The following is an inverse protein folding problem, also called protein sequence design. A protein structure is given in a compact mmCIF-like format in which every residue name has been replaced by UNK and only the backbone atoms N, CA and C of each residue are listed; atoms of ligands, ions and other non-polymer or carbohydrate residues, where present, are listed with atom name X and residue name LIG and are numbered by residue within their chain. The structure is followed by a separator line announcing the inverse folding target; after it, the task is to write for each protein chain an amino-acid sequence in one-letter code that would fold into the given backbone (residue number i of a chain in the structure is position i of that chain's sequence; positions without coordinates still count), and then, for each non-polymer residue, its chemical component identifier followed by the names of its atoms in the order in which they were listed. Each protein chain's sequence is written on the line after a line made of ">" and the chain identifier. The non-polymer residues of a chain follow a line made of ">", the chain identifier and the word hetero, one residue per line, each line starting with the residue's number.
data_IF_320882149751
#
_entry.id   IF_320882149751
#
_cell.length_a   1.000
_cell.length_b   1.000
_cell.length_c   1.000
_cell.angle_alpha   90.00
_cell.angle_beta   90.00
_cell.angle_gamma   90.00
#
_symmetry.space_group_name_H-M   'P 1'
#
loop_
_entity.id
_entity.type
_entity.pdbx_description
1 polymer ?
#
# COMPACT_ATOMS: atom_id res chain seq x y z
N UNK A 1 -26.04 1.77 4.00
CA UNK A 1 -24.26 1.90 3.35
C UNK A 1 -23.95 0.39 3.13
N UNK A 2 -23.47 0.27 1.85
CA UNK A 2 -23.25 -0.94 1.56
C UNK A 2 -21.76 -1.20 1.88
N UNK A 3 -21.14 -2.52 3.19
CA UNK A 3 -20.27 -2.43 3.77
C UNK A 3 -19.76 -3.59 2.87
N UNK A 4 -19.92 -4.56 1.97
CA UNK A 4 -19.77 -5.18 0.96
C UNK A 4 -18.59 -4.08 -0.40
N UNK A 5 -19.05 -2.89 -0.19
CA UNK A 5 -18.28 -2.05 -1.39
C UNK A 5 -17.23 -1.66 -0.62
N UNK A 6 -16.66 -1.92 0.50
CA UNK A 6 -16.11 -0.81 1.05
C UNK A 6 -13.93 -1.68 0.14
N UNK A 7 -14.02 -2.94 0.32
CA UNK A 7 -12.62 -3.24 -0.50
C UNK A 7 -13.56 -4.22 -1.43
N UNK A 8 -12.94 -3.67 -2.60
CA UNK A 8 -13.45 -4.13 -3.90
C UNK A 8 -12.27 -4.26 -5.23
N UNK A 9 -12.37 -5.23 -6.45
CA UNK A 9 -11.34 -4.75 -7.22
C UNK A 9 -11.99 -3.84 -8.13
N UNK A 10 -10.48 -3.33 -8.57
CA UNK A 10 -10.85 -2.15 -9.03
C UNK A 10 -10.55 -2.03 -10.62
N UNK A 11 -10.83 -1.70 -11.73
CA UNK A 11 -10.45 -2.11 -12.75
C UNK A 11 -10.41 -0.59 -13.74
N UNK A 12 -9.26 -0.61 -14.88
CA UNK A 12 -9.21 0.65 -15.48
C UNK A 12 -9.06 0.31 -16.99
N UNK A 13 -9.94 0.49 -17.57
CA UNK A 13 -10.09 0.49 -19.13
C UNK A 13 -10.21 -1.51 -19.15
N UNK A 14 -11.03 -1.84 -18.12
CA UNK A 14 -11.14 -2.86 -18.42
C UNK A 14 -9.92 -4.21 -17.62
N UNK A 15 -9.23 -3.20 -17.44
CA UNK A 15 -7.82 -4.35 -16.67
C UNK A 15 -7.78 -4.05 -15.64
N UNK A 16 -7.59 -5.03 -14.85
CA UNK A 16 -7.51 -4.79 -13.28
C UNK A 16 -6.29 -4.45 -12.90
N UNK A 17 -6.66 -3.21 -12.26
CA UNK A 17 -6.20 -2.06 -12.03
C UNK A 17 -5.59 -2.07 -10.08
N UNK A 18 -5.80 -2.69 -9.64
CA UNK A 18 -5.79 -2.96 -8.03
C UNK A 18 -6.92 -3.43 -7.08
N UNK A 19 -6.61 -2.85 -6.26
CA UNK A 19 -7.95 -3.14 -4.96
C UNK A 19 -8.38 -1.87 -4.52
N UNK A 20 -9.61 -1.56 -4.42
CA UNK A 20 -9.84 -0.10 -4.15
C UNK A 20 -10.69 0.01 -2.62
N UNK A 21 -10.09 0.49 -1.79
CA UNK A 21 -10.68 0.13 -0.33
C UNK A 21 -11.64 1.50 0.20
N UNK A 22 -12.58 1.89 0.69
CA UNK A 22 -13.25 2.87 0.71
C UNK A 22 -13.89 2.82 2.31
N UNK A 23 -12.90 3.42 3.03
CA UNK A 23 -13.70 3.04 4.71
C UNK A 23 -12.57 4.35 5.37
N UNK A 24 -12.82 4.52 5.81
CA UNK A 24 -12.41 5.45 7.27
C UNK A 24 -12.39 7.05 7.20
N UNK A 25 -13.12 7.52 5.88
CA UNK A 25 -13.00 8.41 5.10
C UNK A 25 -12.04 8.36 3.77
N UNK A 26 -11.57 7.44 3.57
CA UNK A 26 -10.01 6.94 2.85
C UNK A 26 -10.96 6.14 1.78
N UNK A 27 -10.30 6.81 0.33
CA UNK A 27 -10.33 6.25 -0.73
C UNK A 27 -9.35 6.20 -1.59
N UNK A 28 -9.00 4.92 -1.71
CA UNK A 28 -7.47 4.77 -2.29
C UNK A 28 -7.38 3.15 -2.90
N UNK A 29 -6.62 3.46 -4.20
CA UNK A 29 -6.46 2.11 -4.68
C UNK A 29 -4.89 1.45 -4.74
N UNK A 30 -4.56 0.38 -4.03
CA UNK A 30 -3.93 -0.75 -3.91
C UNK A 30 -3.31 -1.38 -4.70
N UNK A 31 -1.81 -0.77 -5.50
CA UNK A 31 -1.30 -1.63 -7.03
C UNK A 31 -1.09 -2.88 -6.54
N UNK A 32 -1.70 -3.48 -7.76
CA UNK A 32 -1.64 -4.87 -8.13
C UNK A 32 -0.49 -5.86 -7.85
N UNK A 33 1.20 -4.52 -7.88
CA UNK A 33 2.19 -5.83 -7.72
C UNK A 33 3.25 -4.49 -7.31
N UNK A 34 4.19 -5.36 -6.86
CA UNK A 34 5.12 -4.20 -5.88
C UNK A 34 5.66 -3.27 -6.59
N UNK A 35 6.01 -2.16 -6.21
CA UNK A 35 6.72 -1.55 -7.06
C UNK A 35 8.42 -1.68 -7.46
N UNK A 36 8.58 -1.33 -8.62
CA UNK A 36 10.04 -1.29 -8.96
C UNK A 36 10.75 -2.59 -9.32
N UNK A 37 9.49 -3.38 -9.25
CA UNK A 37 9.87 -5.20 -9.45
C UNK A 37 10.39 -5.59 -8.01
N UNK A 38 9.93 -5.23 -6.62
CA UNK A 38 9.74 -5.76 -5.95
C UNK A 38 10.94 -5.73 -5.54
N UNK A 39 11.93 -4.70 -5.61
CA UNK A 39 13.12 -4.52 -5.06
C UNK A 39 13.17 -3.84 -3.78
N UNK A 40 14.15 -3.88 -2.81
CA UNK A 40 14.26 -3.37 -1.74
C UNK A 40 14.61 -1.75 -1.69
N UNK A 41 14.04 -0.74 -1.19
CA UNK A 41 14.46 0.35 -1.12
C UNK A 41 14.45 1.21 0.11
N UNK A 42 15.63 2.16 0.22
CA UNK A 42 15.36 2.82 1.76
C UNK A 42 14.07 3.79 1.88
N UNK A 43 14.23 4.58 2.81
CA UNK A 43 13.14 5.17 3.02
C UNK A 43 13.74 6.61 1.99
N UNK A 44 14.00 7.19 2.59
CA UNK A 44 14.50 8.47 1.75
C UNK A 44 14.54 8.02 0.04
N UNK A 45 15.72 7.32 -0.01
CA UNK A 45 15.50 7.06 -1.73
C UNK A 45 14.04 6.66 -2.02
N UNK A 46 13.30 5.96 -1.67
CA UNK A 46 11.97 5.90 -1.87
C UNK A 46 11.10 7.49 -1.94
N UNK A 47 11.10 7.76 -0.95
CA UNK A 47 10.22 8.86 -1.11
C UNK A 47 10.71 10.21 -2.06
N UNK A 48 11.78 10.58 -2.63
CA UNK A 48 12.47 10.90 -3.23
C UNK A 48 12.08 10.50 -4.70
N UNK A 49 11.90 8.90 -5.23
CA UNK A 49 12.10 8.84 -6.32
C UNK A 49 10.28 8.78 -6.87
N UNK A 50 9.39 8.16 -5.74
CA UNK A 50 7.88 8.32 -6.06
C UNK A 50 7.77 9.61 -6.37
N UNK A 51 8.37 10.89 -5.72
CA UNK A 51 8.06 12.43 -5.73
C UNK A 51 8.35 12.66 -7.49
N UNK A 52 9.70 12.12 -7.70
CA UNK A 52 9.90 12.27 -9.03
C UNK A 52 8.89 11.80 -10.02
N UNK A 53 8.65 11.05 -9.95
CA UNK A 53 7.56 10.00 -10.85
C UNK A 53 5.72 10.40 -10.61
N UNK A 54 6.05 11.33 -9.66
CA UNK A 54 4.04 11.46 -9.36
C UNK A 54 3.05 9.93 -8.90
N UNK A 55 4.08 9.80 -8.30
CA UNK A 55 3.84 8.29 -7.56
C UNK A 55 3.32 8.70 -6.08
N UNK A 56 3.05 7.57 -5.40
CA UNK A 56 2.77 7.93 -4.33
C UNK A 56 2.54 6.47 -3.24
N UNK A 57 2.82 5.94 -2.10
CA UNK A 57 2.30 5.09 -1.63
C UNK A 57 1.64 5.25 -0.06
N UNK A 58 1.08 4.41 0.61
CA UNK A 58 -0.05 4.35 1.70
C UNK A 58 1.11 5.47 2.65
N UNK A 59 -0.31 5.70 3.78
CA UNK A 59 0.07 6.49 5.15
C UNK A 59 0.17 5.35 6.02
N UNK A 60 -0.03 6.03 7.20
CA UNK A 60 -0.05 5.11 8.05
C UNK A 60 -1.79 4.61 8.76
N UNK A 61 -2.39 5.40 8.20
CA UNK A 61 -3.80 5.14 8.59
C UNK A 61 -4.37 3.99 7.62
N UNK A 62 -4.00 4.38 6.52
CA UNK A 62 -4.24 3.45 5.16
C UNK A 62 -3.28 2.39 5.26
N UNK A 63 -2.27 2.02 5.88
CA UNK A 63 -1.51 0.68 6.23
C UNK A 63 -1.97 -0.14 7.15
N UNK A 64 -2.80 0.63 8.27
CA UNK A 64 -3.69 0.47 9.77
C UNK A 64 -4.91 -0.36 8.30
N UNK A 65 -5.29 0.34 8.01
CA UNK A 65 -6.56 -0.72 6.97
C UNK A 65 -6.15 -1.56 6.48
N UNK A 66 -5.26 -1.51 5.53
CA UNK A 66 -4.62 -2.78 4.76
C UNK A 66 -4.71 -4.08 5.20
N UNK A 67 -3.84 -3.65 7.08
CA UNK A 67 -3.53 -4.57 8.21
C UNK A 67 -4.61 -4.99 8.75
N UNK A 68 -5.67 -4.31 8.84
CA UNK A 68 -6.74 -5.03 9.17
C UNK A 68 -7.80 -5.47 8.51
N UNK A 69 -7.65 -5.06 6.95
CA UNK A 69 -8.40 -6.18 6.01
C UNK A 69 -7.58 -6.75 5.01
N UNK A 70 -6.15 -7.88 5.26
CA UNK A 70 -5.19 -8.33 4.80
C UNK A 70 -5.52 -9.40 3.98
N UNK A 71 -7.10 -9.96 4.76
CA UNK A 71 -7.08 -11.55 4.07
C UNK A 71 -8.37 -11.11 2.34
N UNK A 72 -9.07 -9.82 3.33
CA UNK A 72 -9.88 -10.00 1.77
C UNK A 72 -8.79 -9.24 0.82
N UNK A 73 -8.05 -8.53 0.91
CA UNK A 73 -6.86 -7.64 0.02
C UNK A 73 -6.38 -8.36 -0.82
N UNK A 74 -5.40 -9.28 -0.08
CA UNK A 74 -4.43 -10.49 -0.48
C UNK A 74 -5.61 -11.17 -1.38
N UNK A 75 -6.61 -11.32 -1.09
CA UNK A 75 -7.67 -12.77 -1.40
C UNK A 75 -7.96 -11.79 -2.97
N UNK A 76 -8.09 -10.55 -3.18
CA UNK A 76 -8.65 -9.93 -4.30
C UNK A 76 -7.64 -9.63 -5.33
N UNK A 77 -6.83 -9.35 -4.88
CA UNK A 77 -5.24 -9.40 -5.66
C UNK A 77 -4.97 -10.27 -6.11
N UNK A 78 -4.83 -11.73 -5.61
CA UNK A 78 -4.71 -12.58 -6.42
C UNK A 78 -5.88 -13.04 -7.37
N UNK A 79 -6.94 -13.11 -7.12
CA UNK A 79 -8.36 -13.69 -7.79
C UNK A 79 -8.08 -12.58 -9.36
N UNK A 80 -7.65 -11.39 -9.35
CA UNK A 80 -7.73 -10.60 -10.54
C UNK A 80 -6.44 -10.69 -10.69
N UNK A 81 -5.54 -11.27 -10.80
CA UNK A 81 -4.09 -11.35 -11.38
C UNK A 81 -2.66 -10.62 -11.11
N UNK A 82 -3.20 -10.26 -9.39
CA UNK A 82 -2.42 -9.07 -9.01
C UNK A 82 -1.52 -10.16 -8.12
N UNK A 83 -0.45 -9.50 -7.08
CA UNK A 83 0.10 -10.23 -6.27
C UNK A 83 0.25 -9.78 -5.16
N UNK A 84 -0.52 -10.54 -3.86
CA UNK A 84 -0.41 -10.00 -2.72
C UNK A 84 0.38 -9.38 -2.19
N UNK A 85 0.44 -8.68 -0.95
CA UNK A 85 1.49 -8.46 -0.18
C UNK A 85 2.31 -9.72 0.27
N UNK A 86 3.67 -9.75 0.23
CA UNK A 86 4.53 -10.82 -0.15
C UNK A 86 4.62 -11.23 1.91
N UNK A 87 4.18 -12.05 2.29
CA UNK A 87 4.03 -12.73 3.81
C UNK A 87 5.66 -12.46 4.61
N UNK A 88 5.62 -11.72 5.62
CA UNK A 88 6.64 -11.90 6.05
C UNK A 88 7.55 -10.91 6.11
N UNK A 89 7.37 -9.62 4.93
CA UNK A 89 8.07 -8.86 4.73
C UNK A 89 7.31 -7.66 4.88
N UNK A 90 8.30 -6.40 5.12
CA UNK A 90 7.80 -4.93 5.46
C UNK A 90 7.76 -4.15 4.12
N UNK A 91 6.76 -3.26 4.21
CA UNK A 91 6.57 -2.39 2.84
C UNK A 91 6.64 -1.00 3.80
N UNK A 92 7.45 -0.01 3.24
CA UNK A 92 6.96 1.50 3.56
C UNK A 92 5.70 1.91 3.35
N UNK A 93 5.60 3.32 4.60
CA UNK A 93 4.51 3.81 4.08
C UNK A 93 5.24 5.43 3.74
N UNK A 94 4.76 6.44 3.95
CA UNK A 94 5.40 7.78 3.68
C UNK A 94 5.39 8.69 4.62
N UNK A 95 4.74 7.98 5.34
CA UNK A 95 4.59 8.65 6.90
C UNK A 95 5.83 8.64 7.84
N UNK A 96 6.79 9.37 7.97
CA UNK A 96 7.82 9.41 9.02
C UNK A 96 7.02 9.79 10.52
N UNK A 97 7.79 8.97 11.40
CA UNK A 97 7.46 8.96 12.37
C UNK A 97 8.03 10.24 13.33
N UNK A 98 9.34 9.72 13.16
CA UNK A 98 10.55 11.04 13.43
C UNK A 98 11.59 10.65 12.84
N UNK A 99 12.56 11.76 13.36
CA UNK A 99 13.66 11.65 11.82
C UNK A 99 14.48 11.03 11.66
N UNK A 100 14.70 9.24 12.18
CA UNK A 100 15.03 8.59 11.82
C UNK A 100 14.42 7.17 12.08
N UNK A 101 13.03 7.53 11.87
CA UNK A 101 11.90 6.11 11.79
C UNK A 101 10.76 6.61 10.85
N UNK A 102 10.64 5.82 10.40
CA UNK A 102 9.19 5.50 9.28
C UNK A 102 8.12 4.61 10.21
N UNK A 103 7.17 4.66 10.03
CA UNK A 103 5.99 3.34 9.63
C UNK A 103 6.18 2.92 8.32
N UNK A 104 5.81 1.12 8.87
CA UNK A 104 5.84 0.35 8.05
C UNK A 104 4.41 -0.55 7.77
N UNK A 105 4.68 -1.06 6.88
CA UNK A 105 3.19 -2.34 7.20
C UNK A 105 4.08 -3.14 6.89
N UNK A 106 3.96 -5.04 8.00
CA UNK A 106 4.36 -6.00 7.94
C UNK A 106 3.24 -6.87 7.42
N UNK A 107 3.69 -7.46 6.21
CA UNK A 107 2.92 -8.17 6.06
C UNK A 107 3.05 -9.94 6.72
N UNK A 108 1.94 -10.50 6.76
CA UNK A 108 0.08 -10.20 6.87
C UNK A 108 -0.32 -9.18 8.08
N UNK A 109 -0.75 -8.06 7.96
CA UNK A 109 -1.69 -7.42 9.07
C UNK A 109 -0.99 -6.93 10.35
N UNK A 110 0.14 -6.45 10.21
CA UNK A 110 0.64 -5.95 11.19
C UNK A 110 1.52 -4.72 10.38
N UNK A 111 1.62 -3.54 11.38
CA UNK A 111 2.06 -2.08 11.52
C UNK A 111 3.07 -2.34 11.88
N UNK A 112 3.92 -1.13 12.16
CA UNK A 112 4.68 -1.03 13.01
C UNK A 112 5.96 0.12 12.42
N UNK A 113 7.32 0.65 12.73
CA UNK A 113 8.27 1.22 12.29
C UNK A 113 9.38 0.68 12.15
N UNK A 114 10.31 0.98 11.68
CA UNK A 114 11.63 0.97 11.18
C UNK A 114 12.78 1.93 10.56
N UNK A 115 13.81 1.63 10.98
CA UNK A 115 14.97 2.74 10.70
C UNK A 115 15.16 2.87 9.24
N UNK A 116 15.01 4.31 9.04
CA UNK A 116 14.64 4.88 7.29
C UNK A 116 15.73 3.93 6.36
N UNK A 117 17.08 3.91 7.56
CA UNK A 117 17.88 2.98 6.51
C UNK A 117 17.72 1.40 5.76
N UNK A 118 17.23 1.24 6.64
CA UNK A 118 16.16 -0.29 6.02
C UNK A 118 16.52 -0.10 4.79
N UNK A 119 16.32 -1.56 4.11
CA UNK A 119 15.95 -1.21 2.49
C UNK A 119 14.86 -2.20 2.69
N UNK A 120 13.61 -2.11 1.86
CA UNK A 120 12.53 -2.83 2.14
C UNK A 120 11.30 -2.49 1.13
N UNK A 121 10.10 -3.46 0.96
CA UNK A 121 9.67 -3.55 -0.15
C UNK A 121 8.27 -1.73 -0.53
N UNK A 122 8.31 -1.93 -1.16
CA UNK A 122 7.48 -0.55 -1.72
C UNK A 122 5.90 -1.18 -2.59
N UNK A 123 4.48 -0.87 -1.64
CA UNK A 123 3.76 -0.86 -3.13
C UNK A 123 2.64 0.25 -3.09
N UNK A 124 2.54 0.80 -4.25
CA UNK A 124 2.14 2.22 -4.32
C UNK A 124 0.47 2.08 -4.54
N UNK A 125 0.20 3.31 -4.20
CA UNK A 125 -1.42 3.71 -3.80
C UNK A 125 -1.67 4.61 -4.57
N UNK A 126 -3.03 4.51 -4.70
CA UNK A 126 -3.57 5.80 -5.72
C UNK A 126 -4.97 6.68 -5.27
N UNK A 127 -4.45 7.23 -4.24
CA UNK A 127 -5.65 8.12 -3.95
C UNK A 127 -7.09 8.89 -4.14
N UNK A 128 -7.87 8.90 -4.06
CA UNK A 128 -9.01 9.29 -5.30
C UNK A 128 -9.79 9.69 -4.75
N UNK A 129 -9.86 9.85 -3.12
CA UNK A 129 -10.48 11.33 -2.21
C UNK A 129 -9.85 12.59 -2.77
N UNK A 130 -11.01 13.25 -3.34
CA UNK A 130 -10.47 14.64 -3.94
C UNK A 130 -11.08 15.62 -2.71
N UNK A 131 -10.06 17.00 -2.52
CA UNK A 131 -10.47 18.19 -1.56
C UNK A 131 -11.52 18.90 -2.33
#
# INVERSE_FOLDING_TARGET
>A
MATNEMISPYFENGIFAGVRVTLWDEDFVIAPKDYNEGKYMNWHFTMYDLEENGLETFNHKQACLIAAYYKEIDEILIQNGGDAFEHNYYYWTCEELEHNYAYDYFSPGAVGISVKDLSIKVRLIKNLKKE
#
